data_IF_057309628917
#
_entry.id   IF_057309628917
#
_cell.length_a   1.000
_cell.length_b   1.000
_cell.length_c   1.000
_cell.angle_alpha   90.00
_cell.angle_beta   90.00
_cell.angle_gamma   90.00
#
_symmetry.space_group_name_H-M   'P 1'
#
loop_
_entity.id
_entity.type
_entity.pdbx_description
1 polymer ?
#
# COMPACT_ATOMS: atom_id res chain seq x y z
N UNK A 1 6.79 -1.71 -37.00
CA UNK A 1 7.96 -1.01 -36.22
C UNK A 1 9.26 -2.57 -36.88
N UNK A 2 10.19 -1.50 -36.90
CA UNK A 2 10.96 -2.15 -37.67
C UNK A 2 12.36 -1.58 -36.07
N UNK A 3 12.54 -3.28 -35.16
CA UNK A 3 13.13 -2.72 -34.22
C UNK A 3 14.53 -3.42 -34.61
N UNK A 4 15.74 -2.68 -34.27
CA UNK A 4 17.11 -2.98 -34.35
C UNK A 4 17.67 -3.87 -32.84
N UNK A 5 17.74 -4.70 -33.00
CA UNK A 5 18.57 -5.55 -31.73
C UNK A 5 19.81 -4.21 -31.25
N UNK A 6 19.48 -4.31 -30.11
CA UNK A 6 20.52 -3.26 -29.83
C UNK A 6 21.18 -4.46 -28.24
N UNK A 7 23.05 -4.29 -27.96
CA UNK A 7 23.42 -4.59 -27.19
C UNK A 7 23.44 -3.48 -25.90
N UNK A 8 22.82 -2.46 -26.30
CA UNK A 8 23.26 -1.27 -25.45
C UNK A 8 22.61 -2.18 -23.74
N UNK A 9 22.87 -2.42 -23.39
CA UNK A 9 22.25 -2.55 -21.67
C UNK A 9 22.59 -1.91 -20.62
N UNK A 10 23.04 -0.63 -21.00
CA UNK A 10 23.48 0.57 -19.97
C UNK A 10 22.85 1.55 -19.35
N UNK A 11 21.03 1.13 -19.69
CA UNK A 11 19.85 1.55 -18.99
C UNK A 11 19.70 0.34 -17.90
N UNK A 12 20.53 -0.52 -18.05
CA UNK A 12 19.90 -1.91 -17.11
C UNK A 12 20.81 -1.82 -15.97
N UNK A 13 22.12 -2.11 -16.88
CA UNK A 13 23.61 -2.14 -16.13
C UNK A 13 24.69 -1.43 -16.25
N UNK A 14 24.30 -0.29 -16.41
CA UNK A 14 25.54 0.45 -16.65
C UNK A 14 26.66 0.73 -17.89
N UNK A 15 27.16 1.81 -18.03
CA UNK A 15 27.83 1.62 -19.35
C UNK A 15 29.07 0.81 -19.02
N UNK A 16 29.95 0.09 -18.25
CA UNK A 16 30.84 -0.69 -17.47
C UNK A 16 31.00 -2.09 -17.56
N UNK A 17 29.75 -2.69 -18.08
CA UNK A 17 29.47 -4.43 -17.85
C UNK A 17 28.59 -4.17 -19.15
N UNK A 18 28.91 -5.27 -19.77
CA UNK A 18 28.03 -6.03 -21.04
C UNK A 18 27.93 -7.37 -20.51
N UNK A 19 26.26 -7.39 -21.18
CA UNK A 19 26.09 -9.09 -21.19
C UNK A 19 26.88 -10.21 -21.62
N UNK A 20 27.33 -10.91 -21.96
CA UNK A 20 28.27 -11.87 -22.63
C UNK A 20 27.75 -13.31 -22.92
N UNK A 21 26.36 -13.64 -22.19
CA UNK A 21 25.40 -15.06 -21.97
C UNK A 21 24.31 -14.74 -20.94
N UNK A 22 23.48 -15.56 -21.84
CA UNK A 22 22.25 -15.32 -21.25
C UNK A 22 21.39 -16.88 -20.65
N UNK A 23 20.95 -16.88 -19.97
CA UNK A 23 20.37 -18.51 -19.58
C UNK A 23 18.59 -18.52 -19.49
N UNK A 24 18.06 -19.22 -19.87
CA UNK A 24 16.98 -19.40 -19.16
C UNK A 24 16.43 -21.04 -18.97
N UNK A 25 15.77 -21.23 -18.05
CA UNK A 25 14.73 -22.51 -17.49
C UNK A 25 13.60 -22.08 -17.43
N UNK A 26 12.92 -23.47 -17.15
CA UNK A 26 11.60 -23.14 -16.75
C UNK A 26 11.45 -22.40 -15.95
N UNK A 27 12.37 -22.60 -14.26
CA UNK A 27 11.85 -22.24 -13.25
C UNK A 27 12.74 -20.82 -12.73
N UNK A 28 13.84 -20.13 -13.44
CA UNK A 28 14.82 -19.03 -13.41
C UNK A 28 15.19 -18.26 -15.08
N UNK A 29 16.19 -17.05 -14.26
CA UNK A 29 16.43 -16.33 -15.82
C UNK A 29 18.02 -15.88 -15.51
N UNK A 30 18.73 -16.56 -15.59
CA UNK A 30 20.15 -16.16 -15.37
C UNK A 30 21.14 -15.61 -16.22
N UNK A 31 21.42 -14.06 -15.76
CA UNK A 31 22.14 -13.20 -16.91
C UNK A 31 23.68 -12.81 -16.43
N UNK A 32 24.83 -13.11 -17.66
CA UNK A 32 25.94 -13.04 -17.18
C UNK A 32 26.66 -11.72 -17.40
N UNK A 33 26.98 -11.46 -16.91
CA UNK A 33 27.70 -9.70 -17.04
C UNK A 33 29.48 -9.75 -17.21
N UNK A 34 29.92 -8.86 -17.56
CA UNK A 34 31.93 -9.03 -16.98
C UNK A 34 31.98 -7.48 -17.34
N UNK A 35 33.23 -6.99 -17.03
CA UNK A 35 33.50 -5.56 -16.64
C UNK A 35 34.42 -5.32 -18.10
N UNK A 36 33.84 -4.09 -18.89
CA UNK A 36 34.68 -3.89 -19.68
C UNK A 36 35.65 -2.89 -19.00
N UNK A 37 36.00 -2.27 -17.66
CA UNK A 37 36.90 -1.70 -17.82
C UNK A 37 37.76 -1.98 -16.53
N UNK A 38 39.38 -1.56 -16.84
CA UNK A 38 40.27 -2.68 -16.50
C UNK A 38 41.11 -1.11 -15.37
N UNK A 39 40.25 -0.84 -14.66
CA UNK A 39 40.71 0.45 -13.81
C UNK A 39 39.77 1.44 -12.78
N UNK A 40 39.65 1.22 -11.67
CA UNK A 40 38.56 2.88 -10.99
C UNK A 40 39.29 3.07 -9.63
N UNK A 41 38.50 4.09 -9.54
CA UNK A 41 38.92 4.96 -8.51
C UNK A 41 38.99 4.53 -6.79
N UNK A 42 39.90 4.39 -6.11
CA UNK A 42 39.55 4.07 -4.60
C UNK A 42 38.61 4.42 -4.20
N UNK A 43 37.36 3.89 -3.44
CA UNK A 43 36.47 4.82 -2.87
C UNK A 43 36.74 5.70 -1.33
N UNK A 44 37.77 5.32 -1.50
CA UNK A 44 37.87 5.85 0.16
C UNK A 44 39.55 7.35 -0.39
N UNK A 45 40.33 7.22 -0.59
CA UNK A 45 41.20 8.02 -1.27
C UNK A 45 40.74 8.85 -2.80
N UNK A 46 40.18 8.17 -3.79
CA UNK A 46 39.81 8.41 -4.79
C UNK A 46 41.38 8.53 -6.02
N UNK A 47 42.22 7.85 -5.29
CA UNK A 47 42.94 7.54 -6.06
C UNK A 47 42.96 6.25 -7.43
N UNK A 48 43.09 6.52 -8.66
CA UNK A 48 42.72 5.74 -9.19
C UNK A 48 43.63 4.23 -9.56
N UNK A 49 43.38 3.28 -9.38
CA UNK A 49 44.31 2.03 -9.80
C UNK A 49 44.24 1.22 -10.78
N UNK A 50 45.05 0.56 -11.48
CA UNK A 50 44.80 -0.68 -12.73
C UNK A 50 45.30 -1.59 -12.30
N UNK A 51 45.88 -1.81 -10.68
CA UNK A 51 46.94 -2.85 -10.24
C UNK A 51 45.26 -3.85 -9.84
N UNK A 52 45.96 -5.09 -10.31
CA UNK A 52 44.53 -6.08 -10.49
C UNK A 52 44.91 -7.40 -9.32
N UNK A 53 44.09 -6.80 -8.12
CA UNK A 53 44.43 -7.84 -6.79
C UNK A 53 43.56 -9.11 -7.34
N UNK A 54 42.27 -9.28 -7.70
CA UNK A 54 41.46 -10.43 -7.84
C UNK A 54 40.59 -10.22 -8.80
N UNK A 55 40.00 -11.42 -9.62
CA UNK A 55 38.36 -11.23 -9.89
C UNK A 55 37.03 -11.52 -8.76
N UNK A 56 36.30 -10.97 -9.16
CA UNK A 56 35.27 -11.54 -7.92
C UNK A 56 34.16 -11.84 -8.84
N UNK A 57 33.32 -12.90 -8.25
CA UNK A 57 31.91 -12.93 -9.09
C UNK A 57 30.75 -13.24 -7.87
N UNK A 58 30.11 -11.77 -8.57
CA UNK A 58 29.20 -11.49 -7.40
C UNK A 58 27.32 -12.08 -7.87
N UNK A 59 26.54 -12.66 -7.41
CA UNK A 59 25.18 -12.96 -7.94
C UNK A 59 24.65 -12.20 -7.10
N UNK A 60 23.78 -11.47 -7.81
CA UNK A 60 22.26 -10.58 -7.05
C UNK A 60 21.13 -11.12 -8.07
N UNK A 61 19.84 -11.13 -7.15
CA UNK A 61 18.73 -10.91 -7.56
C UNK A 61 18.07 -9.81 -8.10
N UNK A 62 17.64 -9.70 -9.25
CA UNK A 62 17.20 -8.44 -10.31
C UNK A 62 15.54 -8.57 -10.50
N UNK A 63 14.71 -7.81 -10.80
CA UNK A 63 13.31 -7.76 -11.02
C UNK A 63 13.67 -9.15 -12.12
N UNK A 64 12.00 -9.78 -11.55
CA UNK A 64 11.82 -10.81 -12.81
C UNK A 64 11.23 -10.97 -13.90
N UNK A 65 11.49 -11.31 -14.58
CA UNK A 65 11.34 -11.40 -15.65
C UNK A 65 10.60 -12.42 -16.37
N UNK A 66 9.02 -12.20 -16.69
CA UNK A 66 8.00 -13.36 -16.48
C UNK A 66 7.48 -13.78 -15.89
N UNK A 67 7.80 -13.04 -14.19
CA UNK A 67 7.29 -13.88 -13.32
C UNK A 67 8.57 -15.19 -12.89
N UNK A 68 9.53 -14.92 -13.47
CA UNK A 68 10.62 -15.94 -13.57
C UNK A 68 11.62 -15.45 -12.45
N UNK A 69 12.48 -15.89 -11.58
CA UNK A 69 13.25 -15.27 -10.55
C UNK A 69 14.14 -15.08 -11.60
N UNK A 70 15.32 -14.27 -11.81
CA UNK A 70 16.33 -13.29 -12.31
C UNK A 70 16.98 -13.18 -11.80
N UNK A 71 18.61 -13.69 -11.68
CA UNK A 71 19.74 -13.86 -11.29
C UNK A 71 20.78 -12.62 -12.33
N UNK A 72 21.62 -12.08 -11.96
CA UNK A 72 22.56 -11.32 -12.74
C UNK A 72 23.88 -12.06 -12.19
N UNK A 73 24.85 -12.62 -13.07
CA UNK A 73 26.09 -12.98 -12.38
C UNK A 73 27.01 -11.85 -12.71
N UNK A 74 27.64 -11.53 -11.96
CA UNK A 74 28.69 -10.12 -12.52
C UNK A 74 30.15 -10.45 -11.97
N UNK A 75 30.56 -10.83 -13.01
CA UNK A 75 32.38 -10.94 -12.75
C UNK A 75 32.89 -9.07 -13.08
N UNK A 76 33.66 -8.75 -11.75
CA UNK A 76 34.01 -7.39 -10.86
C UNK A 76 35.67 -7.50 -10.90
N UNK A 77 36.15 -6.88 -10.73
CA UNK A 77 37.75 -6.54 -10.68
C UNK A 77 37.47 -5.80 -9.03
N UNK A 78 38.61 -6.40 -8.11
CA UNK A 78 39.40 -6.12 -7.19
C UNK A 78 41.08 -5.24 -7.33
N UNK A 79 41.40 -4.40 -7.14
CA UNK A 79 42.63 -3.88 -7.02
C UNK A 79 42.99 -3.43 -5.66
N UNK A 80 44.15 -3.17 -5.98
CA UNK A 80 45.40 -3.18 -4.99
C UNK A 80 45.07 -1.44 -4.79
N UNK A 81 45.54 -0.61 -3.87
CA UNK A 81 45.16 0.92 -3.46
C UNK A 81 46.66 1.18 -3.71
N UNK A 82 46.76 2.02 -4.73
CA UNK A 82 48.52 2.25 -5.18
C UNK A 82 49.07 3.56 -4.23
N UNK A 83 47.96 3.93 -3.14
CA UNK A 83 48.72 5.10 -2.80
C UNK A 83 48.75 4.21 -1.05
N UNK A 84 49.64 4.44 -0.47
CA UNK A 84 50.66 4.14 0.31
C UNK A 84 50.34 4.43 1.76
N UNK A 85 49.41 5.50 1.64
CA UNK A 85 49.28 6.09 2.93
C UNK A 85 47.61 6.04 3.06
N UNK A 86 46.80 5.10 1.91
CA UNK A 86 45.57 4.87 1.87
C UNK A 86 45.13 3.31 3.45
N UNK A 87 44.43 3.57 3.78
CA UNK A 87 44.31 2.57 4.62
C UNK A 87 43.15 1.85 3.99
N UNK A 88 42.94 1.89 3.23
CA UNK A 88 41.98 0.88 2.19
C UNK A 88 43.10 0.01 1.02
N UNK A 89 43.35 -0.88 1.42
CA UNK A 89 44.75 -1.65 0.82
C UNK A 89 44.15 -2.00 -0.20
N UNK A 90 43.12 -2.85 -0.58
CA UNK A 90 42.22 -3.52 -1.90
C UNK A 90 40.66 -3.07 -2.03
N UNK A 91 40.26 -2.38 -2.78
CA UNK A 91 39.07 -2.34 -3.30
C UNK A 91 38.31 -2.85 -4.08
N UNK A 92 36.92 -3.29 -4.49
CA UNK A 92 36.24 -3.47 -5.32
C UNK A 92 35.61 -2.44 -6.63
N UNK A 93 36.09 -2.86 -7.35
CA UNK A 93 35.30 -2.16 -8.70
C UNK A 93 33.78 -2.06 -8.77
N UNK A 94 33.04 -0.69 -8.10
CA UNK A 94 31.89 -0.08 -7.97
C UNK A 94 31.22 -0.58 -9.21
N UNK A 95 29.58 -1.41 -8.46
CA UNK A 95 28.46 -1.53 -9.62
C UNK A 95 27.81 0.12 -9.68
N UNK A 96 27.18 0.44 -10.84
CA UNK A 96 26.34 1.56 -10.98
C UNK A 96 24.94 0.51 -10.41
N UNK A 97 24.96 -0.42 -10.29
CA UNK A 97 23.20 -0.76 -10.10
C UNK A 97 23.12 -1.87 -8.61
N UNK A 98 24.08 -1.91 -7.97
CA UNK A 98 23.96 -2.42 -6.92
C UNK A 98 25.27 -1.99 -5.59
N UNK A 99 24.90 -1.71 -5.15
CA UNK A 99 25.50 -1.06 -3.66
C UNK A 99 26.79 -2.43 -3.21
N UNK A 100 27.56 -2.05 -2.48
CA UNK A 100 28.75 -3.35 -1.87
C UNK A 100 27.80 -3.95 -0.66
N UNK A 101 28.10 -5.16 -1.20
CA UNK A 101 27.52 -6.59 -0.46
C UNK A 101 25.89 -6.54 -0.49
N UNK A 102 25.40 -6.03 -0.90
CA UNK A 102 23.87 -5.69 -1.44
C UNK A 102 23.93 -7.43 -2.60
N UNK A 103 22.89 -8.13 -2.44
CA UNK A 103 22.64 -9.57 -3.20
C UNK A 103 21.07 -9.20 -3.69
N UNK A 104 20.64 -7.96 -4.33
CA UNK A 104 19.52 -7.66 -4.96
C UNK A 104 20.25 -6.34 -5.79
N UNK A 105 19.37 -6.14 -7.16
CA UNK A 105 19.88 -5.03 -7.86
C UNK A 105 19.33 -3.88 -6.92
N UNK A 106 19.68 -2.45 -7.42
CA UNK A 106 18.76 -1.34 -6.73
C UNK A 106 17.37 -1.08 -7.46
N UNK A 107 17.35 -1.76 -8.69
CA UNK A 107 16.30 -1.62 -9.59
C UNK A 107 15.52 -2.75 -8.27
N UNK A 108 15.65 -3.92 -8.28
CA UNK A 108 14.81 -5.05 -7.58
C UNK A 108 14.71 -4.62 -5.94
N UNK A 109 15.04 -2.95 -5.50
CA UNK A 109 15.05 -2.63 -4.14
C UNK A 109 14.16 -2.45 -4.37
N UNK A 110 14.19 -0.76 -5.17
CA UNK A 110 13.02 -0.23 -5.70
C UNK A 110 11.60 -0.54 -5.91
N UNK A 111 11.79 -1.97 -6.48
CA UNK A 111 10.77 -2.45 -7.00
C UNK A 111 9.69 -2.92 -5.41
N UNK A 112 10.75 -3.88 -4.77
CA UNK A 112 10.02 -4.32 -3.24
C UNK A 112 9.40 -3.07 -2.61
N UNK A 113 10.26 -1.86 -2.20
CA UNK A 113 9.28 -0.57 -1.78
C UNK A 113 8.56 -0.25 -2.58
N UNK A 114 8.42 -0.35 -3.68
CA UNK A 114 7.09 0.29 -4.01
C UNK A 114 5.73 -0.71 -3.60
N UNK A 115 5.79 -2.03 -3.88
CA UNK A 115 4.82 -3.10 -3.28
C UNK A 115 4.61 -2.92 -1.91
N UNK A 116 5.71 -2.71 -1.17
CA UNK A 116 5.59 -2.65 0.35
C UNK A 116 4.82 -1.14 0.98
N UNK A 117 5.12 -0.27 0.12
CA UNK A 117 4.33 0.80 0.11
C UNK A 117 2.75 1.11 0.16
N UNK A 118 2.10 -0.03 0.22
CA UNK A 118 0.54 -0.66 -0.14
C UNK A 118 -0.17 -1.44 0.38
N UNK A 119 0.88 -2.10 1.19
CA UNK A 119 0.41 -3.59 2.00
C UNK A 119 1.87 -3.58 2.86
N UNK A 120 1.01 -4.49 3.93
CA UNK A 120 1.65 -5.06 4.82
C UNK A 120 3.21 -5.62 4.92
N UNK A 121 4.49 -5.64 5.54
CA UNK A 121 5.85 -6.07 4.73
C UNK A 121 5.12 -8.10 4.49
N UNK A 122 4.39 -8.81 5.45
CA UNK A 122 4.25 -9.82 5.42
C UNK A 122 3.11 -9.73 3.93
N UNK A 123 2.41 -8.80 3.92
CA UNK A 123 2.08 -9.06 2.77
C UNK A 123 2.87 -8.83 1.14
N UNK A 124 3.61 -7.79 1.70
CA UNK A 124 4.24 -7.36 0.29
C UNK A 124 5.41 -9.20 0.10
N UNK A 125 6.12 -9.38 0.91
CA UNK A 125 6.51 -10.34 1.02
C UNK A 125 6.17 -11.58 0.44
N UNK A 126 5.12 -11.86 0.68
CA UNK A 126 3.91 -13.18 0.05
C UNK A 126 3.60 -12.78 -1.72
N UNK A 127 3.99 -11.77 -1.87
CA UNK A 127 3.03 -11.17 -3.11
C UNK A 127 4.67 -10.98 -4.14
N UNK A 128 5.61 -10.44 -3.52
CA UNK A 128 6.68 -10.52 -3.75
C UNK A 128 7.01 -12.09 -4.33
N UNK A 129 7.25 -12.98 -3.55
CA UNK A 129 7.27 -14.58 -3.43
C UNK A 129 6.97 -14.91 -5.01
N UNK A 130 5.52 -14.88 -4.81
CA UNK A 130 4.38 -15.26 -6.40
C UNK A 130 5.11 -15.28 -7.32
N UNK A 131 5.63 -13.96 -7.55
CA UNK A 131 6.60 -13.08 -8.67
C UNK A 131 7.84 -13.62 -8.99
N UNK A 132 8.35 -14.39 -8.24
CA UNK A 132 10.15 -15.01 -8.27
C UNK A 132 10.77 -14.04 -7.48
N UNK A 133 10.31 -12.81 -6.32
CA UNK A 133 11.02 -12.25 -5.64
C UNK A 133 11.43 -12.78 -4.13
N UNK A 134 12.36 -13.42 -3.65
CA UNK A 134 12.26 -14.28 -2.28
C UNK A 134 12.52 -13.19 -1.66
N UNK A 135 12.11 -12.66 -0.57
CA UNK A 135 12.40 -11.59 0.21
C UNK A 135 11.68 -11.73 1.42
N UNK A 136 12.04 -11.52 3.13
CA UNK A 136 11.24 -11.76 4.18
C UNK A 136 11.63 -10.24 4.60
N UNK A 137 9.43 -10.47 5.77
CA UNK A 137 9.46 -9.14 5.84
C UNK A 137 10.07 -8.00 6.60
N UNK A 138 11.42 -9.10 7.63
CA UNK A 138 12.08 -8.26 8.49
C UNK A 138 13.37 -8.05 7.04
N UNK A 139 13.29 -8.26 5.96
CA UNK A 139 14.28 -7.53 4.82
C UNK A 139 13.90 -6.47 4.47
N UNK A 140 12.42 -6.32 4.45
CA UNK A 140 11.53 -5.45 3.78
C UNK A 140 11.77 -3.80 4.72
N UNK A 141 11.55 -4.30 6.11
CA UNK A 141 11.67 -3.44 7.71
C UNK A 141 13.38 -2.62 7.35
N UNK A 142 14.34 -3.66 7.28
CA UNK A 142 15.57 -3.42 6.82
C UNK A 142 15.99 -2.68 5.68
N UNK A 143 14.91 -2.62 4.77
CA UNK A 143 15.08 -1.56 3.41
C UNK A 143 14.06 -0.09 3.70
N UNK A 144 13.56 -0.41 4.49
CA UNK A 144 12.61 1.14 5.24
C UNK A 144 13.37 1.95 6.17
N UNK A 145 14.23 1.07 6.91
CA UNK A 145 15.24 1.44 7.71
C UNK A 145 16.37 2.42 7.53
N UNK A 146 16.88 1.85 6.39
CA UNK A 146 17.96 2.52 5.46
C UNK A 146 17.43 3.65 4.66
N UNK A 147 15.75 4.06 4.36
CA UNK A 147 15.61 5.12 3.89
C UNK A 147 16.18 6.70 4.91
N UNK A 148 16.41 7.42 4.16
CA UNK A 148 17.33 8.38 4.97
C UNK A 148 15.74 9.55 4.21
N UNK A 149 15.44 10.26 5.18
CA UNK A 149 14.09 11.27 5.29
C UNK A 149 15.36 12.83 5.54
N UNK A 150 15.71 13.72 4.82
CA UNK A 150 16.24 14.85 4.97
C UNK A 150 15.03 15.69 4.97
N UNK A 151 15.58 16.45 6.05
CA UNK A 151 14.53 17.73 6.65
C UNK A 151 15.07 18.83 5.41
N UNK A 152 14.16 19.66 4.81
CA UNK A 152 14.69 20.74 4.15
C UNK A 152 14.26 22.19 5.15
N UNK A 153 15.12 22.43 5.30
CA UNK A 153 15.04 23.85 6.27
C UNK A 153 14.35 25.11 5.33
N UNK A 154 14.68 24.98 4.44
CA UNK A 154 14.41 26.57 3.38
C UNK A 154 12.84 26.55 3.09
N UNK A 155 11.82 25.84 4.08
CA UNK A 155 10.37 26.52 3.96
C UNK A 155 10.09 27.78 4.84
N UNK A 156 8.76 28.55 3.56
CA UNK A 156 8.44 29.48 4.06
C UNK A 156 6.91 29.65 4.70
N UNK A 157 6.12 28.49 4.66
CA UNK A 157 4.78 28.41 4.70
C UNK A 157 4.18 26.85 5.06
N UNK A 158 4.00 26.53 6.10
CA UNK A 158 3.94 25.08 6.21
C UNK A 158 1.87 24.81 7.07
N UNK A 159 1.89 23.24 6.56
CA UNK A 159 0.45 22.96 6.92
C UNK A 159 0.75 21.91 8.09
N UNK A 160 0.48 22.48 9.68
CA UNK A 160 0.29 21.53 10.89
C UNK A 160 -0.83 20.56 11.17
N UNK A 161 -1.03 18.98 10.82
CA UNK A 161 -2.44 18.38 11.43
C UNK A 161 -1.67 17.38 12.39
N UNK A 162 -2.65 16.73 12.61
CA UNK A 162 -2.52 15.65 13.98
C UNK A 162 -3.49 14.30 13.11
N UNK A 163 -2.29 13.25 13.02
CA UNK A 163 -2.10 12.08 12.19
C UNK A 163 -2.57 10.93 13.13
N UNK A 164 -3.67 10.01 13.21
CA UNK A 164 -3.62 9.47 14.19
C UNK A 164 -3.15 8.08 13.79
N UNK A 165 -2.35 7.51 14.65
CA UNK A 165 -1.76 6.24 14.13
C UNK A 165 -2.18 5.30 14.56
N UNK A 166 -3.11 5.22 15.87
CA UNK A 166 -4.05 3.94 15.86
C UNK A 166 -4.76 5.21 17.00
N UNK A 167 -5.89 5.22 16.49
CA UNK A 167 -7.60 5.84 16.65
C UNK A 167 -7.44 5.60 17.97
N UNK A 168 -7.51 7.10 19.07
CA UNK A 168 -7.21 7.34 20.04
C UNK A 168 -6.61 6.75 21.06
N UNK A 169 -5.22 6.51 20.85
CA UNK A 169 -3.92 5.90 21.57
C UNK A 169 -2.68 6.62 20.98
N UNK A 170 -2.67 6.51 19.98
CA UNK A 170 -1.82 6.90 19.34
C UNK A 170 -1.55 8.02 18.30
N UNK A 171 -1.14 8.91 18.36
CA UNK A 171 -0.98 10.44 17.49
C UNK A 171 0.59 10.98 17.05
N UNK A 172 0.56 11.76 15.86
CA UNK A 172 1.70 12.58 15.05
C UNK A 172 1.49 13.53 14.66
N UNK A 173 2.10 14.46 14.99
CA UNK A 173 2.14 15.70 13.96
C UNK A 173 2.81 15.94 12.75
N UNK A 174 2.51 15.80 11.55
CA UNK A 174 2.44 15.63 10.64
C UNK A 174 2.45 17.26 10.12
N UNK A 175 3.61 17.54 9.30
CA UNK A 175 4.08 18.93 8.60
C UNK A 175 4.41 18.39 7.31
N UNK A 176 3.56 19.59 6.36
CA UNK A 176 3.80 19.47 4.97
C UNK A 176 4.02 20.71 4.63
N UNK A 177 5.00 20.78 3.29
CA UNK A 177 4.81 22.18 2.79
C UNK A 177 3.42 22.53 1.78
N UNK A 178 3.09 24.17 2.08
CA UNK A 178 1.86 24.69 1.86
C UNK A 178 2.22 24.42 0.08
N UNK A 179 3.81 25.20 -0.55
CA UNK A 179 3.81 25.43 -1.56
C UNK A 179 3.55 23.99 -2.31
N UNK A 180 4.42 22.66 -2.48
CA UNK A 180 4.46 21.58 -3.09
C UNK A 180 3.79 20.33 -2.71
N UNK A 181 3.15 20.48 -1.37
CA UNK A 181 2.46 19.54 -0.66
C UNK A 181 3.05 18.20 -0.33
N UNK A 182 4.26 18.34 -0.15
CA UNK A 182 4.98 17.41 0.49
C UNK A 182 4.72 17.26 1.75
N UNK A 183 5.54 16.33 2.30
CA UNK A 183 5.82 16.08 3.75
C UNK A 183 6.74 16.35 4.19
N UNK A 184 7.01 17.51 5.03
CA UNK A 184 8.53 17.78 5.50
C UNK A 184 9.01 16.92 6.71
N UNK A 185 7.68 16.92 7.84
CA UNK A 185 8.47 16.25 8.79
C UNK A 185 6.48 15.21 9.87
N UNK A 186 7.05 14.21 10.48
CA UNK A 186 6.09 13.64 11.04
C UNK A 186 7.14 13.16 12.48
N UNK A 187 6.24 14.01 13.14
CA UNK A 187 6.70 14.55 14.93
C UNK A 187 5.98 13.24 15.84
N UNK A 188 6.46 12.69 16.91
CA UNK A 188 5.75 12.07 17.47
C UNK A 188 4.89 12.88 18.60
N UNK A 189 3.87 12.04 18.71
CA UNK A 189 2.81 13.30 19.51
C UNK A 189 1.92 14.17 18.97
N UNK A 190 1.60 14.96 20.01
CA UNK A 190 0.53 16.15 19.47
C UNK A 190 0.43 17.35 20.62
N UNK A 191 1.11 17.33 21.81
CA UNK A 191 1.25 18.01 22.65
C UNK A 191 2.10 19.82 22.05
N UNK A 192 2.55 19.65 21.30
CA UNK A 192 3.40 20.18 20.97
C UNK A 192 5.01 20.66 21.06
N UNK A 193 4.88 20.08 21.80
CA UNK A 193 7.05 20.07 22.48
C UNK A 193 7.72 19.85 21.30
N UNK A 194 7.49 18.09 20.77
CA UNK A 194 8.32 17.98 19.51
C UNK A 194 8.10 19.34 18.22
N UNK A 195 6.94 19.65 18.35
CA UNK A 195 6.60 20.73 17.13
C UNK A 195 7.61 22.20 17.90
N UNK A 196 7.59 21.98 18.67
CA UNK A 196 8.46 23.61 19.24
C UNK A 196 10.01 23.47 18.55
N UNK A 197 9.89 22.32 19.38
CA UNK A 197 11.78 21.85 18.96
C UNK A 197 12.42 22.41 17.05
N UNK A 198 11.33 21.00 16.63
CA UNK A 198 11.15 21.28 15.05
C UNK A 198 11.40 22.75 14.37
N UNK A 199 10.47 23.64 15.13
CA UNK A 199 10.28 25.50 14.64
C UNK A 199 11.72 26.29 14.82
N UNK A 200 12.39 25.20 15.86
CA UNK A 200 13.69 26.40 16.29
C UNK A 200 14.79 25.91 14.86
N UNK A 201 14.68 25.18 14.24
CA UNK A 201 15.21 24.75 12.68
C UNK A 201 14.98 25.67 11.47
N UNK A 202 13.68 26.01 12.03
CA UNK A 202 12.61 26.85 10.72
C UNK A 202 12.17 28.42 10.55
N UNK A 203 13.25 28.84 11.17
CA UNK A 203 13.05 30.21 11.41
C UNK A 203 12.27 31.39 10.35
N UNK A 204 12.49 30.54 8.82
CA UNK A 204 11.72 31.06 7.90
C UNK A 204 10.43 31.10 7.79
N UNK A 205 9.82 30.31 8.49
CA UNK A 205 8.53 29.97 8.47
C UNK A 205 7.53 31.51 8.96
N UNK A 206 7.05 31.92 8.04
CA UNK A 206 6.05 32.98 7.65
C UNK A 206 4.48 32.62 8.16
N UNK A 207 4.30 31.85 7.37
CA UNK A 207 2.49 31.54 7.43
C UNK A 207 2.61 29.99 7.61
N UNK A 208 1.79 29.67 8.97
CA UNK A 208 1.09 28.03 9.27
C UNK A 208 -0.10 28.07 9.10
N UNK A 209 -0.57 27.22 8.24
CA UNK A 209 -2.43 26.75 8.24
C UNK A 209 -2.28 25.54 9.30
N UNK A 210 -3.05 25.52 10.02
CA UNK A 210 -3.10 24.22 11.09
C UNK A 210 -4.69 24.09 11.38
N UNK A 211 -5.23 23.39 12.37
CA UNK A 211 -6.59 22.87 12.92
C UNK A 211 -6.21 23.98 14.21
N UNK A 212 -7.43 23.68 14.81
CA UNK A 212 -8.29 25.11 15.33
C UNK A 212 -7.23 24.39 17.16
N UNK A 213 -6.21 23.10 17.48
CA UNK A 213 -5.86 23.00 18.40
C UNK A 213 -4.95 23.83 18.69
N UNK A 214 -4.90 24.49 21.03
CA UNK A 214 -4.21 25.06 21.32
C UNK A 214 -3.25 24.79 21.44
N UNK A 215 -2.43 23.79 21.66
CA UNK A 215 -1.48 23.16 22.13
C UNK A 215 -0.18 23.92 20.18
N UNK A 216 -0.88 23.31 19.36
CA UNK A 216 0.14 24.07 17.99
C UNK A 216 0.07 25.80 17.68
N UNK A 217 -0.90 26.18 18.12
CA UNK A 217 -1.13 27.72 18.16
C UNK A 217 -0.39 28.11 19.37
N UNK A 218 -0.16 27.83 20.88
CA UNK A 218 1.31 27.93 22.17
C UNK A 218 2.22 28.07 21.24
N UNK A 219 2.63 26.76 20.95
CA UNK A 219 3.91 26.56 20.18
C UNK A 219 4.23 27.11 19.04
N UNK A 220 3.47 27.74 18.34
CA UNK A 220 4.10 28.41 17.16
C UNK A 220 4.27 30.05 17.41
N UNK A 221 3.48 30.12 18.68
CA UNK A 221 3.68 31.88 19.00
C UNK A 221 4.72 31.94 19.98
N UNK A 222 5.18 31.16 20.47
CA UNK A 222 6.46 30.89 21.55
C UNK A 222 7.73 31.40 20.72
N UNK A 223 8.09 30.12 19.80
CA UNK A 223 8.81 30.05 18.77
C UNK A 223 9.37 30.74 17.41
N UNK A 224 7.84 31.11 17.04
CA UNK A 224 7.99 32.56 15.51
C UNK A 224 6.85 33.56 15.93
N UNK A 225 6.59 34.60 16.93
CA UNK A 225 5.92 35.16 17.21
C UNK A 225 5.53 35.90 15.70
N UNK A 226 6.14 36.48 15.09
CA UNK A 226 5.37 36.78 13.74
C UNK A 226 5.39 35.83 12.82
N UNK A 227 4.58 34.79 12.58
CA UNK A 227 4.32 34.02 12.01
C UNK A 227 2.48 34.08 11.59
N UNK A 228 1.96 34.09 10.96
CA UNK A 228 0.76 34.18 10.43
C UNK A 228 0.13 32.57 10.56
N UNK A 229 -1.09 32.75 11.77
CA UNK A 229 -1.31 31.57 11.93
C UNK A 229 -2.90 31.68 11.37
N UNK A 230 -2.75 30.64 10.51
CA UNK A 230 -4.23 30.14 9.62
C UNK A 230 -5.14 28.96 9.87
N UNK A 231 -6.53 29.29 10.14
CA UNK A 231 -7.35 28.43 10.38
C UNK A 231 -7.15 27.15 9.27
N UNK A 232 -7.36 26.18 8.59
CA UNK A 232 -7.34 24.92 8.01
C UNK A 232 -8.90 25.15 8.11
N UNK A 233 -9.46 25.36 5.97
CA UNK A 233 -10.59 25.63 6.07
C UNK A 233 -11.58 24.26 6.06
N UNK A 234 -10.82 22.73 5.99
CA UNK A 234 -11.78 21.70 5.90
C UNK A 234 -12.35 21.82 7.74
N UNK A 235 -10.97 22.25 8.34
CA UNK A 235 -11.72 21.76 9.76
C UNK A 235 -12.92 23.15 9.65
N UNK A 236 -12.56 23.99 9.62
CA UNK A 236 -14.29 25.21 9.63
C UNK A 236 -15.19 24.72 8.83
N UNK A 237 -14.88 24.38 7.64
CA UNK A 237 -16.23 23.04 6.96
C UNK A 237 -17.01 22.15 7.87
N UNK A 238 -16.09 21.27 8.37
CA UNK A 238 -16.22 20.05 9.41
C UNK A 238 -17.36 20.70 10.67
N UNK A 239 -16.54 21.73 10.90
CA UNK A 239 -17.29 22.15 12.06
C UNK A 239 -19.05 22.97 11.40
N UNK A 240 -19.08 23.40 10.94
CA UNK A 240 -19.91 24.39 10.04
C UNK A 240 -21.59 22.79 9.97
N UNK A 241 -20.57 21.95 8.96
CA UNK A 241 -21.50 20.62 8.59
C UNK A 241 -22.03 19.69 9.84
N UNK A 242 -21.27 19.50 11.34
CA UNK A 242 -21.30 19.02 11.92
C UNK A 242 -22.48 20.10 13.08
N UNK A 243 -22.30 20.74 13.22
CA UNK A 243 -23.46 21.50 13.52
C UNK A 243 -24.81 22.12 12.78
N UNK A 244 -24.97 21.96 11.76
CA UNK A 244 -25.53 21.47 10.89
C UNK A 244 -26.79 20.23 10.85
N UNK A 245 -25.56 19.01 11.16
CA UNK A 245 -26.37 17.88 11.13
C UNK A 245 -27.01 18.00 12.99
N UNK A 246 -26.19 18.75 13.96
CA UNK A 246 -26.96 18.33 15.04
C UNK A 246 -28.74 19.55 15.30
N UNK A 247 -28.14 20.54 14.50
CA UNK A 247 -29.62 21.24 13.70
C UNK A 247 -30.73 20.37 13.42
N UNK A 248 -30.27 19.73 12.39
CA UNK A 248 -31.03 18.48 11.42
C UNK A 248 -31.73 17.57 12.29
N UNK A 249 -30.93 17.11 13.60
CA UNK A 249 -31.12 16.19 14.13
C UNK A 249 -32.28 16.52 15.57
N UNK A 250 -32.38 17.64 15.42
CA UNK A 250 -33.40 18.30 17.21
C UNK A 250 -34.56 18.68 16.29
N UNK A 251 -34.49 19.63 14.72
CA UNK A 251 -35.82 19.56 14.34
C UNK A 251 -36.06 19.10 13.32
N UNK A 252 -35.48 18.03 12.71
CA UNK A 252 -36.20 17.50 11.88
C UNK A 252 -36.24 15.62 12.39
N UNK A 253 -37.84 14.86 12.41
CA UNK A 253 -38.61 14.05 12.70
C UNK A 253 -37.74 12.92 12.25
N UNK A 254 -36.86 12.04 13.15
CA UNK A 254 -36.33 10.72 12.94
C UNK A 254 -37.03 9.73 11.67
N UNK A 255 -38.25 9.88 11.20
CA UNK A 255 -38.65 9.52 10.34
C UNK A 255 -39.66 10.78 9.88
N UNK A 256 -39.73 10.58 8.05
CA UNK A 256 -40.10 11.69 7.40
C UNK A 256 -41.43 10.83 6.52
N UNK A 257 -42.32 10.67 6.74
CA UNK A 257 -43.17 10.27 5.71
C UNK A 257 -43.89 11.01 4.14
N UNK A 258 -43.29 10.86 3.05
CA UNK A 258 -43.49 11.13 1.50
C UNK A 258 -44.04 10.39 1.01
N UNK A 259 -45.55 10.68 0.16
CA UNK A 259 -46.56 10.06 -0.64
C UNK A 259 -46.84 11.28 -1.54
N UNK A 260 -46.78 11.00 -2.69
CA UNK A 260 -47.08 12.10 -3.76
C UNK A 260 -46.53 13.52 -3.78
N UNK A 261 -45.64 13.52 -3.38
CA UNK A 261 -44.41 14.88 -3.43
C UNK A 261 -45.04 15.64 -1.82
N UNK A 262 -46.29 15.25 -1.15
CA UNK A 262 -46.54 15.76 -0.02
C UNK A 262 -45.89 15.33 1.24
N UNK A 263 -45.44 15.76 2.44
CA UNK A 263 -45.04 15.23 3.54
C UNK A 263 -45.85 14.85 4.48
N UNK A 264 -46.10 13.66 5.05
CA UNK A 264 -47.62 13.37 6.06
C UNK A 264 -47.00 13.20 7.21
N UNK A 265 -47.68 13.47 7.87
CA UNK A 265 -47.42 13.63 9.64
C UNK A 265 -47.56 12.01 10.06
N UNK A 266 -48.09 11.02 9.03
CA UNK A 266 -47.83 10.20 9.38
C UNK A 266 -47.63 8.85 8.47
N UNK A 267 -47.09 7.40 8.82
CA UNK A 267 -47.01 5.82 8.11
C UNK A 267 -47.82 5.81 6.97
N UNK A 268 -47.83 6.28 5.30
CA UNK A 268 -48.67 5.79 4.32
C UNK A 268 -49.06 4.98 4.57
N UNK A 269 -50.57 4.30 4.65
CA UNK A 269 -50.71 2.79 4.53
C UNK A 269 -50.11 2.10 3.65
N UNK A 270 -50.00 0.91 3.62
CA UNK A 270 -49.46 0.01 2.70
C UNK A 270 -50.52 -0.49 1.97
N UNK A 271 -50.60 -0.09 0.45
CA UNK A 271 -51.38 -0.59 -0.43
C UNK A 271 -50.88 -1.79 -0.99
N UNK A 272 -51.44 -3.36 -0.18
CA UNK A 272 -51.44 -3.95 -0.33
C UNK A 272 -51.61 -4.64 -2.32
N UNK A 273 -51.06 -4.65 -3.16
CA UNK A 273 -51.53 -4.97 -4.51
C UNK A 273 -51.00 -6.19 -4.53
N UNK A 274 -52.13 -7.20 -4.98
CA UNK A 274 -52.35 -8.03 -5.36
C UNK A 274 -51.34 -8.67 -7.07
N UNK A 275 -50.46 -9.00 -7.03
CA UNK A 275 -49.75 -9.54 -7.77
C UNK A 275 -50.30 -9.72 -8.93
N UNK A 276 -51.23 -8.93 -9.82
CA UNK A 276 -51.45 -9.74 -11.41
C UNK A 276 -51.46 -11.15 -11.44
N UNK A 277 -52.38 -12.49 -11.41
CA UNK A 277 -51.72 -13.32 -11.85
C UNK A 277 -51.31 -13.67 -13.07
N UNK A 278 -50.62 -14.01 -13.93
CA UNK A 278 -49.97 -14.35 -14.97
C UNK A 278 -50.82 -15.20 -15.58
N UNK A 279 -51.66 -15.36 -16.62
CA UNK A 279 -52.20 -16.18 -16.89
C UNK A 279 -51.72 -17.55 -17.64
N UNK A 280 -50.73 -17.36 -18.38
CA UNK A 280 -50.01 -17.92 -18.78
C UNK A 280 -48.56 -18.92 -18.59
N UNK A 281 -49.38 -18.91 -16.62
CA UNK A 281 -48.67 -19.37 -15.97
C UNK A 281 -49.36 -21.20 -16.09
N UNK A 282 -50.40 -21.26 -16.23
CA UNK A 282 -50.83 -22.33 -16.29
C UNK A 282 -51.30 -23.29 -17.33
N UNK A 283 -50.79 -22.51 -18.59
CA UNK A 283 -50.42 -23.11 -20.25
C UNK A 283 -49.91 -24.01 -20.24
N UNK A 284 -50.29 -25.04 -20.47
CA UNK A 284 -49.35 -26.74 -20.75
C UNK A 284 -48.89 -27.49 -19.10
N UNK A 285 -49.95 -26.84 -18.12
CA UNK A 285 -50.24 -27.78 -17.40
C UNK A 285 -51.80 -28.33 -17.37
N UNK A 286 -51.61 -29.85 -17.89
CA UNK A 286 -53.03 -30.73 -18.06
C UNK A 286 -53.21 -31.25 -16.60
N UNK A 287 -54.43 -30.69 -15.85
CA UNK A 287 -54.03 -31.40 -14.49
C UNK A 287 -55.44 -31.66 -14.63
N UNK A 288 -56.04 -33.06 -14.74
CA UNK A 288 -57.12 -33.38 -14.74
C UNK A 288 -57.54 -33.97 -13.45
N UNK A 289 -57.23 -33.44 -12.45
CA UNK A 289 -58.12 -33.70 -11.36
C UNK A 289 -58.40 -34.86 -10.71
N UNK A 290 -57.68 -36.22 -11.31
CA UNK A 290 -57.48 -37.25 -11.10
C UNK A 290 -56.84 -37.44 -9.44
N UNK A 291 -57.14 -38.51 -8.71
CA UNK A 291 -56.32 -38.73 -7.65
C UNK A 291 -54.88 -39.33 -7.81
N UNK A 292 -53.92 -38.96 -7.25
CA UNK A 292 -52.10 -39.44 -7.53
C UNK A 292 -52.57 -40.93 -7.47
N UNK A 293 -51.81 -41.77 -8.02
CA UNK A 293 -51.64 -43.52 -8.21
C UNK A 293 -50.60 -43.70 -7.71
N UNK A 294 -50.19 -44.94 -7.27
CA UNK A 294 -48.95 -45.56 -7.37
C UNK A 294 -48.83 -46.32 -8.85
N UNK A 295 -47.68 -47.29 -8.57
CA UNK A 295 -47.41 -47.89 -9.93
C UNK A 295 -48.38 -48.89 -9.81
N UNK A 296 -49.08 -49.60 -8.84
CA UNK A 296 -49.75 -50.78 -8.51
C UNK A 296 -51.45 -50.57 -8.79
N UNK A 297 -51.31 -48.63 -9.30
CA UNK A 297 -52.76 -48.39 -9.43
C UNK A 297 -53.58 -47.78 -8.36
N UNK A 298 -52.96 -47.95 -7.07
CA UNK A 298 -53.78 -47.61 -6.03
C UNK A 298 -53.25 -46.34 -5.45
N UNK A 299 -55.11 -45.78 -5.25
CA UNK A 299 -55.26 -44.17 -4.67
C UNK A 299 -54.24 -43.58 -3.50
N UNK A 300 -52.67 -43.06 -4.22
CA UNK A 300 -51.73 -42.57 -2.94
C UNK A 300 -52.74 -41.18 -2.04
N UNK A 301 -53.29 -41.46 -1.05
CA UNK A 301 -53.42 -41.00 -0.40
C UNK A 301 -52.71 -39.90 0.42
N UNK A 302 -53.21 -38.22 0.14
CA UNK A 302 -52.09 -37.21 0.28
C UNK A 302 -51.85 -36.86 1.91
N UNK A 303 -51.05 -37.32 2.43
CA UNK A 303 -51.25 -37.10 4.22
C UNK A 303 -50.06 -35.76 4.19
N UNK A 304 -50.96 -34.62 4.90
CA UNK A 304 -50.07 -33.01 4.83
C UNK A 304 -49.17 -33.31 5.86
N UNK A 305 -49.48 -34.20 6.53
CA UNK A 305 -48.93 -33.93 8.23
C UNK A 305 -47.69 -35.00 8.53
N UNK A 306 -46.83 -35.63 8.00
CA UNK A 306 -45.81 -36.53 8.28
C UNK A 306 -44.89 -35.82 8.09
N UNK A 307 -44.43 -35.48 9.27
CA UNK A 307 -43.03 -34.67 9.46
C UNK A 307 -42.08 -35.70 10.07
N UNK A 308 -40.96 -35.85 8.99
CA UNK A 308 -40.12 -36.58 9.72
C UNK A 308 -38.80 -35.90 10.31
N UNK A 309 -38.87 -36.05 11.33
CA UNK A 309 -37.92 -35.12 12.17
C UNK A 309 -36.71 -35.29 12.25
N UNK A 310 -36.56 -36.42 12.11
CA UNK A 310 -35.57 -37.33 11.63
C UNK A 310 -34.20 -37.38 10.20
N UNK A 311 -35.05 -36.48 9.22
CA UNK A 311 -34.81 -36.51 8.30
C UNK A 311 -33.76 -35.77 7.76
N UNK A 312 -32.77 -35.84 6.88
CA UNK A 312 -31.29 -35.34 7.03
C UNK A 312 -31.56 -34.14 6.77
N UNK A 313 -32.58 -33.39 6.55
CA UNK A 313 -32.99 -32.14 5.27
C UNK A 313 -33.19 -31.45 6.82
N UNK A 314 -34.31 -31.66 7.52
CA UNK A 314 -34.63 -31.45 9.01
C UNK A 314 -33.72 -31.19 10.39
N UNK A 315 -32.68 -32.15 10.53
CA UNK A 315 -31.43 -31.86 11.34
C UNK A 315 -30.61 -30.88 10.76
N UNK A 316 -30.24 -31.16 9.23
CA UNK A 316 -29.41 -30.10 8.95
C UNK A 316 -29.70 -28.79 8.91
N UNK A 317 -31.42 -28.13 8.84
CA UNK A 317 -32.01 -27.51 9.23
C UNK A 317 -31.92 -26.87 10.67
N UNK A 318 -32.08 -27.48 11.53
CA UNK A 318 -31.65 -27.52 12.89
C UNK A 318 -30.77 -26.94 13.45
N UNK A 319 -29.18 -27.54 13.09
CA UNK A 319 -27.80 -27.22 13.29
C UNK A 319 -28.00 -26.06 12.53
N UNK A 320 -28.14 -25.73 11.72
CA UNK A 320 -28.06 -24.09 10.87
C UNK A 320 -28.72 -22.90 11.63
N UNK A 321 -30.14 -23.49 12.34
CA UNK A 321 -30.64 -22.01 13.34
C UNK A 321 -29.97 -22.08 14.78
N UNK A 322 -29.38 -22.87 15.07
CA UNK A 322 -28.77 -23.00 16.32
C UNK A 322 -27.08 -22.28 16.18
N UNK A 323 -26.32 -22.53 14.64
CA UNK A 323 -25.16 -21.62 14.33
C UNK A 323 -25.33 -20.00 13.89
N UNK A 324 -27.07 -19.60 14.17
CA UNK A 324 -27.36 -18.35 13.71
C UNK A 324 -27.73 -17.66 14.83
N UNK A 325 -27.85 -18.25 16.18
CA UNK A 325 -28.57 -17.64 17.53
C UNK A 325 -27.62 -17.28 18.29
N UNK A 326 -26.11 -17.78 18.20
CA UNK A 326 -24.78 -17.08 18.58
C UNK A 326 -24.00 -16.38 17.96
#
# INVERSE_FOLDING_TARGET
MKYSPSSDNSLLYGKNQFIYRTEETDDRIDIFLKSSVHSCKCPLCGTRSSDLHATYERTLQDVPIRCKPTYVHVNVFKYDCVNTECRQKVFMEPLSFASASQVRTDSLNALVLAMAMFMSNEGASTVLSLMGVAISNDTIQRLYDRIEFKDDPDVEAVGIDDVAMRKGQKYATAIYDLKDHHMIALLEGRDGAPLKEWLKGHKKIRLVARDRASAYASAISEVLPECTQVADRFHLMQNLLDKMKDIFKNEIPATIFIKDGAVLDKAPEKEVREKGFDGNLLDGISYDNSPPVDEDGAEIEFKSKKRNLNSKQYKKNACNREKNSN
#
